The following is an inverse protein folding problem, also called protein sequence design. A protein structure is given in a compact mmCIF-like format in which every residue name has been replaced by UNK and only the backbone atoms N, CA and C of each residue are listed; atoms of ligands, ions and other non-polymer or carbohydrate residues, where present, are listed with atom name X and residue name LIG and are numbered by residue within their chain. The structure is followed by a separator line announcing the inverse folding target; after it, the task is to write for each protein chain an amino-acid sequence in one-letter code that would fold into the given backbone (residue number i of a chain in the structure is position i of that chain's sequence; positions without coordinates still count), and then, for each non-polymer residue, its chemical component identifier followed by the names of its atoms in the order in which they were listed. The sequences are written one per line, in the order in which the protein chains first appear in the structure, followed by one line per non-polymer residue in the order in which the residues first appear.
data_IF_689573997604
#
_entry.id   IF_689573997604
#
_cell.length_a   1.000
_cell.length_b   1.000
_cell.length_c   1.000
_cell.angle_alpha   90.00
_cell.angle_beta   90.00
_cell.angle_gamma   90.00
#
_symmetry.space_group_name_H-M   'P 1'
#
loop_
_entity.id
_entity.type
_entity.pdbx_description
1 polymer ?
#
# COMPACT_ATOMS: atom_id res chain seq x y z
N UNK A 1 -33.32 -45.10 14.03
CA UNK A 1 -32.07 -45.30 13.49
C UNK A 1 -31.89 -43.76 13.97
N UNK A 2 -30.33 -43.88 14.75
CA UNK A 2 -29.36 -42.92 15.66
C UNK A 2 -28.91 -42.23 14.13
N UNK A 3 -29.12 -40.91 14.18
CA UNK A 3 -28.38 -39.78 12.84
C UNK A 3 -27.16 -39.44 13.43
N UNK A 4 -25.89 -40.57 12.75
CA UNK A 4 -24.46 -40.00 13.38
C UNK A 4 -24.59 -38.73 12.58
N UNK A 5 -23.87 -37.55 13.56
CA UNK A 5 -23.65 -36.06 13.03
C UNK A 5 -22.05 -36.52 13.07
N UNK A 6 -21.68 -36.73 12.09
CA UNK A 6 -20.56 -36.33 11.81
C UNK A 6 -19.80 -35.38 11.78
N UNK A 7 -19.01 -35.04 12.62
CA UNK A 7 -18.58 -33.47 13.43
C UNK A 7 -17.12 -33.84 12.59
N UNK A 8 -17.29 -32.87 10.72
CA UNK A 8 -15.86 -32.77 10.65
C UNK A 8 -15.21 -31.49 10.81
N UNK A 9 -14.12 -32.11 12.12
CA UNK A 9 -13.31 -31.14 12.43
C UNK A 9 -12.29 -30.77 11.53
N UNK A 10 -12.77 -29.21 10.93
CA UNK A 10 -12.18 -28.89 9.87
C UNK A 10 -10.72 -28.27 10.32
N UNK A 11 -9.57 -28.47 10.03
CA UNK A 11 -8.19 -28.49 10.09
C UNK A 11 -7.97 -26.30 9.97
N UNK A 12 -7.55 -26.09 11.42
CA UNK A 12 -7.48 -24.71 11.46
C UNK A 12 -8.03 -23.57 10.28
N UNK A 13 -8.81 -23.45 10.68
CA UNK A 13 -9.41 -22.65 9.64
C UNK A 13 -8.29 -21.02 9.12
N UNK A 14 -7.77 -20.87 7.56
CA UNK A 14 -6.79 -19.98 7.62
C UNK A 14 -7.28 -18.64 7.73
N UNK A 15 -6.39 -17.56 8.57
CA UNK A 15 -7.54 -16.52 8.50
C UNK A 15 -7.62 -15.64 7.31
N UNK A 16 -8.48 -15.00 6.81
CA UNK A 16 -8.83 -14.36 5.56
C UNK A 16 -7.69 -13.46 5.52
N UNK A 17 -7.38 -13.28 4.26
CA UNK A 17 -6.32 -11.91 3.71
C UNK A 17 -6.79 -10.79 4.21
N UNK A 18 -7.43 -10.01 4.66
CA UNK A 18 -7.88 -8.95 5.27
C UNK A 18 -7.62 -8.81 6.70
N UNK A 19 -7.65 -10.39 7.74
CA UNK A 19 -7.00 -10.32 8.68
C UNK A 19 -6.05 -10.66 9.21
N UNK A 20 -4.87 -10.91 7.94
CA UNK A 20 -3.59 -10.93 8.15
C UNK A 20 -2.83 -9.40 8.63
N UNK A 21 -2.06 -9.79 9.40
CA UNK A 21 -1.37 -8.59 10.29
C UNK A 21 -2.58 -7.62 11.15
N UNK A 22 -3.27 -8.31 11.66
CA UNK A 22 -4.63 -7.52 12.08
C UNK A 22 -4.88 -7.92 13.37
N UNK A 23 -4.50 -7.78 14.50
CA UNK A 23 -5.02 -7.56 15.95
C UNK A 23 -6.17 -7.79 15.90
N UNK A 24 -6.56 -9.22 16.68
CA UNK A 24 -7.85 -9.85 17.28
C UNK A 24 -9.08 -8.68 17.10
N UNK A 25 -8.67 -7.72 18.14
CA UNK A 25 -9.53 -7.03 18.40
C UNK A 25 -9.98 -5.66 17.21
N UNK A 26 -8.85 -5.99 16.37
CA UNK A 26 -9.66 -4.68 15.09
C UNK A 26 -9.58 -5.40 13.54
N UNK A 27 -10.24 -6.81 14.14
CA UNK A 27 -10.83 -7.81 12.67
C UNK A 27 -12.07 -7.22 12.65
N UNK A 28 -12.31 -7.23 11.29
CA UNK A 28 -13.69 -7.23 11.02
C UNK A 28 -14.33 -8.42 10.47
N UNK A 29 -15.66 -8.56 10.23
CA UNK A 29 -15.99 -9.98 9.74
C UNK A 29 -16.13 -9.86 8.31
N UNK A 30 -16.63 -8.27 7.76
CA UNK A 30 -16.25 -8.44 5.76
C UNK A 30 -14.95 -7.53 5.83
N UNK A 31 -14.51 -8.15 4.61
CA UNK A 31 -13.73 -7.17 4.03
C UNK A 31 -14.03 -5.65 3.61
N UNK A 32 -12.81 -5.05 4.44
CA UNK A 32 -12.94 -3.97 4.25
C UNK A 32 -12.83 -3.00 3.12
N UNK A 33 -13.76 -1.95 2.50
CA UNK A 33 -13.94 -0.97 1.12
C UNK A 33 -12.53 -1.16 0.54
N UNK A 34 -11.65 -0.72 1.47
CA UNK A 34 -10.47 -0.60 0.98
C UNK A 34 -9.51 -1.48 0.62
N UNK A 35 -10.07 -3.05 1.07
CA UNK A 35 -9.23 -4.19 0.43
C UNK A 35 -10.28 -4.78 -1.50
N UNK A 36 -11.38 -4.20 -1.42
CA UNK A 36 -12.21 -4.79 -2.45
C UNK A 36 -11.36 -4.94 -3.17
N UNK A 37 -11.23 -5.90 -4.44
CA UNK A 37 -10.57 -5.65 -6.01
C UNK A 37 -9.45 -4.94 -5.63
N UNK A 38 -8.20 -5.55 -4.95
CA UNK A 38 -7.21 -5.59 -5.05
C UNK A 38 -6.27 -6.23 -6.70
N UNK A 39 -5.51 -5.36 -7.09
CA UNK A 39 -4.69 -6.05 -8.54
C UNK A 39 -3.96 -7.64 -7.60
N UNK A 40 -3.80 -8.07 -8.37
CA UNK A 40 -2.82 -9.71 -7.83
C UNK A 40 -1.68 -9.53 -7.15
N UNK A 41 -0.93 -8.19 -7.19
CA UNK A 41 0.40 -8.11 -6.62
C UNK A 41 0.13 -7.65 -5.19
N UNK A 42 -1.07 -6.41 -5.45
CA UNK A 42 -1.21 -5.97 -3.54
C UNK A 42 -2.55 -6.74 -2.83
N UNK A 43 -2.78 -7.84 -3.56
CA UNK A 43 -3.68 -8.98 -2.72
C UNK A 43 -2.57 -10.07 -2.40
N UNK A 44 -1.33 -10.67 -3.03
CA UNK A 44 -0.30 -11.24 -2.53
C UNK A 44 0.38 -10.94 -0.98
N UNK A 45 0.38 -9.28 -1.47
CA UNK A 45 1.10 -8.64 -0.75
C UNK A 45 0.64 -8.13 0.58
N UNK A 46 -0.48 -8.05 0.95
CA UNK A 46 -1.63 -7.96 2.00
C UNK A 46 -1.68 -9.31 2.27
N UNK A 47 -1.86 -10.38 2.06
CA UNK A 47 -2.25 -11.84 2.62
C UNK A 47 -0.69 -12.37 2.82
N UNK A 48 0.48 -11.36 2.86
CA UNK A 48 1.79 -12.39 3.38
C UNK A 48 2.03 -11.47 5.11
N UNK A 49 2.15 -12.17 5.98
CA UNK A 49 2.49 -11.82 7.17
C UNK A 49 3.63 -10.97 6.88
N UNK A 50 3.79 -10.08 8.08
CA UNK A 50 5.19 -9.66 8.22
C UNK A 50 6.32 -9.76 8.20
N UNK A 51 6.12 -10.84 9.48
CA UNK A 51 7.52 -12.02 9.65
C UNK A 51 7.95 -12.46 8.74
N UNK A 52 7.10 -12.78 7.26
CA UNK A 52 8.06 -13.33 5.89
C UNK A 52 8.38 -12.10 5.10
N UNK A 53 8.36 -11.16 5.54
CA UNK A 53 8.76 -10.12 4.44
C UNK A 53 9.57 -10.01 4.44
N UNK A 54 10.65 -9.91 3.27
CA UNK A 54 12.35 -9.27 3.31
C UNK A 54 12.17 -8.13 2.66
N UNK A 55 12.91 -7.10 3.16
CA UNK A 55 13.56 -6.01 2.94
C UNK A 55 14.50 -5.68 1.97
N UNK A 56 14.25 -5.26 0.88
CA UNK A 56 15.52 -5.26 -0.65
C UNK A 56 16.90 -4.67 0.03
N UNK A 57 18.14 -5.36 -0.18
CA UNK A 57 19.08 -4.60 -0.16
C UNK A 57 19.60 -3.65 -1.40
N UNK A 58 20.20 -2.63 -0.85
CA UNK A 58 21.01 -1.34 -1.77
C UNK A 58 21.08 -1.94 -3.31
N UNK A 59 21.74 -3.13 -3.04
CA UNK A 59 22.46 -3.11 -4.39
C UNK A 59 21.23 -4.18 -5.48
N UNK A 60 20.29 -4.96 -4.75
CA UNK A 60 19.03 -5.27 -5.18
C UNK A 60 17.70 -3.86 -6.00
N UNK A 61 17.75 -2.97 -4.69
CA UNK A 61 17.42 -1.79 -5.20
C UNK A 61 17.94 -1.25 -7.18
N UNK A 62 19.14 -1.23 -6.54
CA UNK A 62 20.00 -0.60 -7.71
C UNK A 62 19.60 -1.35 -9.41
N UNK A 63 19.87 -2.62 -8.84
CA UNK A 63 19.32 -3.38 -10.13
C UNK A 63 18.04 -3.30 -10.96
N UNK A 64 17.01 -3.19 -9.58
CA UNK A 64 15.61 -3.50 -10.20
C UNK A 64 15.40 -1.72 -11.18
N UNK A 65 15.87 -0.70 -10.20
CA UNK A 65 16.50 0.57 -11.34
C UNK A 65 16.58 0.26 -12.42
N UNK A 66 18.22 0.22 -12.58
CA UNK A 66 18.73 -0.34 -13.85
C UNK A 66 18.07 -0.91 -15.08
N UNK A 67 17.74 -2.16 -14.15
CA UNK A 67 16.54 -3.06 -15.52
C UNK A 67 14.85 -2.82 -15.52
N UNK A 68 14.71 -1.19 -14.85
CA UNK A 68 13.04 -0.65 -15.22
C UNK A 68 12.42 -1.96 -14.58
N UNK A 69 12.57 -2.46 -13.65
CA UNK A 69 11.74 -3.71 -13.08
C UNK A 69 10.97 -3.18 -11.54
N UNK A 70 10.50 -1.70 -11.64
CA UNK A 70 9.73 -0.90 -10.67
C UNK A 70 8.34 -1.34 -10.01
N UNK A 71 8.04 -2.44 -10.92
CA UNK A 71 7.01 -3.38 -10.62
C UNK A 71 7.61 -3.98 -8.60
N UNK A 72 8.34 -4.77 -8.82
CA UNK A 72 8.85 -5.06 -8.03
C UNK A 72 9.47 -4.68 -6.79
N UNK A 73 9.09 -3.32 -6.26
CA UNK A 73 8.97 -2.55 -5.58
C UNK A 73 8.32 -2.96 -4.86
N UNK A 74 7.65 -3.15 -3.59
CA UNK A 74 6.99 -3.41 -2.53
C UNK A 74 7.31 -2.56 -0.71
N UNK A 75 5.99 -2.51 -0.35
CA UNK A 75 6.39 -2.22 0.84
C UNK A 75 5.48 -3.26 1.81
N UNK A 76 6.19 -3.57 3.36
CA UNK A 76 5.93 -4.22 4.27
C UNK A 76 4.23 -4.45 4.29
N UNK A 77 4.15 -5.51 4.18
CA UNK A 77 2.14 -6.29 3.94
C UNK A 77 1.31 -5.17 4.82
N UNK A 78 1.51 -5.10 6.32
CA UNK A 78 0.69 -3.34 7.09
C UNK A 78 0.98 -2.60 6.68
N UNK A 79 2.14 -2.05 6.05
CA UNK A 79 2.31 -0.99 5.40
C UNK A 79 1.34 -0.58 3.97
N UNK A 80 1.10 -1.38 3.09
CA UNK A 80 0.28 -1.69 2.05
C UNK A 80 -0.67 -1.73 2.32
N UNK A 81 -1.49 -2.35 3.56
CA UNK A 81 -2.62 -2.37 3.99
C UNK A 81 -3.18 -0.94 4.29
N UNK A 82 -2.40 -0.51 5.68
CA UNK A 82 -2.48 1.37 5.92
C UNK A 82 -2.50 2.12 5.07
N UNK A 83 -1.69 2.10 3.94
CA UNK A 83 -1.97 3.14 2.68
C UNK A 83 -3.34 2.93 1.55
N UNK A 84 -3.73 1.87 1.81
CA UNK A 84 -4.72 1.38 0.74
C UNK A 84 -5.59 1.79 1.64
N UNK A 85 -5.85 1.88 3.02
CA UNK A 85 -7.35 2.54 3.94
C UNK A 85 -6.84 4.12 3.86
N UNK A 86 -5.44 4.70 3.80
CA UNK A 86 -5.49 6.00 3.97
C UNK A 86 -5.84 6.75 2.75
N UNK A 87 -5.21 5.60 1.36
CA UNK A 87 -5.52 6.69 0.28
C UNK A 87 -6.81 6.55 -0.41
N UNK A 88 -7.81 5.44 0.12
CA UNK A 88 -8.98 5.26 0.35
C UNK A 88 -9.84 6.78 0.83
N UNK A 89 -9.26 7.07 1.45
CA UNK A 89 -10.14 7.85 2.85
C UNK A 89 -9.75 9.28 2.23
N UNK A 90 -8.63 9.24 1.50
CA UNK A 90 -7.99 10.74 0.72
C UNK A 90 -9.08 10.63 -0.42
N UNK A 91 -9.14 9.81 -1.38
CA UNK A 91 -9.57 9.83 -2.32
C UNK A 91 -11.41 10.50 -2.21
N UNK A 92 -11.89 9.88 -1.00
CA UNK A 92 -13.44 10.00 -1.02
C UNK A 92 -13.53 11.34 -0.56
N UNK A 93 -13.01 11.42 -0.15
CA UNK A 93 -12.63 13.79 0.70
C UNK A 93 -12.40 14.53 -0.45
N UNK A 94 -11.09 14.25 -1.08
CA UNK A 94 -10.70 15.18 -2.41
C UNK A 94 -11.25 14.86 -3.37
N UNK A 95 -11.90 13.95 -3.74
CA UNK A 95 -12.18 13.36 -5.37
C UNK A 95 -11.34 12.43 -5.66
N UNK A 96 -9.81 12.89 -5.04
CA UNK A 96 -8.83 11.85 -5.69
C UNK A 96 -7.52 12.05 -4.87
N UNK A 97 -6.12 10.71 -4.87
CA UNK A 97 -5.26 11.49 -4.30
C UNK A 97 -4.50 12.57 -5.02
N UNK A 98 -4.49 12.67 -6.06
CA UNK A 98 -3.38 13.66 -7.12
C UNK A 98 -4.40 14.99 -6.68
N UNK A 99 -6.01 14.99 -6.25
CA UNK A 99 -6.50 16.33 -5.93
C UNK A 99 -5.80 16.77 -4.68
N UNK A 100 -5.82 15.75 -3.60
CA UNK A 100 -5.59 15.84 -2.41
C UNK A 100 -3.80 16.24 -2.42
N UNK A 101 -2.94 15.86 -3.39
CA UNK A 101 -1.78 16.32 -3.34
C UNK A 101 -1.44 17.23 -3.86
N UNK A 102 -2.57 17.91 -4.74
CA UNK A 102 -2.04 19.21 -5.43
C UNK A 102 -2.90 20.55 -4.70
N UNK A 103 -4.05 20.16 -3.80
CA UNK A 103 -4.36 21.33 -3.03
C UNK A 103 -3.94 20.82 -1.22
N UNK A 104 -3.29 19.96 -0.82
CA UNK A 104 -3.10 20.25 0.59
C UNK A 104 -1.61 20.09 0.54
N UNK A 105 -0.53 19.48 -0.54
CA UNK A 105 0.70 19.18 0.00
C UNK A 105 1.22 19.48 -1.25
N UNK A 106 0.81 20.50 -2.40
CA UNK A 106 2.08 21.18 -2.97
C UNK A 106 1.53 22.37 -2.65
N UNK A 107 -0.13 22.64 -2.73
CA UNK A 107 -0.94 24.36 -2.65
C UNK A 107 -0.56 25.11 -3.99
N UNK A 108 -0.61 24.18 -5.35
CA UNK A 108 -0.53 24.94 -6.38
C UNK A 108 -2.09 24.66 -7.13
N UNK A 109 -1.98 26.31 -7.94
CA UNK A 109 -3.10 26.69 -7.86
C UNK A 109 -3.48 25.85 -9.88
N UNK A 110 -4.67 25.59 -10.16
CA UNK A 110 -5.30 24.74 -11.42
C UNK A 110 -5.90 25.91 -12.59
N UNK A 111 -5.24 26.08 -13.41
CA UNK A 111 -4.70 24.59 -13.77
C UNK A 111 -2.94 24.68 -13.91
N UNK A 112 -2.08 23.41 -13.29
CA UNK A 112 -1.21 24.07 -12.80
C UNK A 112 0.10 24.26 -14.69
N UNK A 113 0.63 24.99 -14.22
CA UNK A 113 1.19 25.54 -15.72
C UNK A 113 2.98 25.95 -15.23
N UNK A 114 3.32 25.20 -15.58
CA UNK A 114 4.81 25.41 -15.06
C UNK A 114 5.68 26.74 -15.64
N UNK A 115 6.29 27.72 -15.12
CA UNK A 115 7.29 28.78 -16.05
C UNK A 115 8.20 28.66 -16.51
N UNK A 116 8.79 27.39 -16.92
CA UNK A 116 9.74 27.38 -17.64
C UNK A 116 10.00 25.66 -17.77
N UNK A 117 11.47 25.24 -18.36
CA UNK A 117 11.99 24.19 -18.49
C UNK A 117 11.97 23.35 -16.85
N UNK A 118 12.11 21.78 -16.66
CA UNK A 118 12.17 21.47 -15.74
C UNK A 118 13.69 21.80 -15.44
N UNK A 119 13.26 22.06 -13.59
CA UNK A 119 14.48 22.48 -12.86
C UNK A 119 15.12 24.53 -12.72
N UNK A 120 14.38 25.04 -14.07
CA UNK A 120 14.36 26.05 -14.12
C UNK A 120 14.22 27.47 -12.62
N UNK A 121 13.02 26.93 -12.64
CA UNK A 121 12.38 28.10 -11.70
C UNK A 121 11.87 27.44 -10.42
N UNK A 122 12.55 27.81 -8.98
CA UNK A 122 12.57 27.00 -7.67
C UNK A 122 10.95 26.80 -7.32
N UNK A 123 10.00 27.42 -7.97
CA UNK A 123 8.49 27.12 -7.53
C UNK A 123 7.96 26.19 -8.71
N UNK A 124 8.00 25.36 -10.10
CA UNK A 124 7.87 24.63 -10.57
C UNK A 124 7.84 23.61 -9.88
N UNK A 125 8.75 23.14 -8.73
CA UNK A 125 9.26 21.89 -8.17
C UNK A 125 9.53 22.18 -6.61
N UNK A 126 8.84 21.04 -6.19
CA UNK A 126 8.55 20.59 -4.22
C UNK A 126 8.69 19.76 -3.92
N UNK A 127 9.69 19.61 -3.29
CA UNK A 127 10.50 18.12 -2.32
C UNK A 127 9.35 17.67 -1.35
N UNK A 128 9.10 16.74 -1.45
CA UNK A 128 8.20 16.34 0.30
C UNK A 128 9.25 14.66 0.33
N UNK A 129 8.62 14.70 1.56
CA UNK A 129 8.72 13.16 2.15
C UNK A 129 7.80 12.47 1.73
N UNK A 130 7.87 11.37 1.37
CA UNK A 130 7.23 10.41 1.12
C UNK A 130 6.04 9.39 2.49
N UNK A 131 5.04 9.55 2.85
CA UNK A 131 4.39 9.76 3.97
C UNK A 131 4.18 8.20 3.59
N UNK A 132 4.64 6.95 3.14
CA UNK A 132 4.20 6.05 2.96
C UNK A 132 5.67 5.19 2.06
N UNK A 133 6.51 5.43 2.69
CA UNK A 133 7.91 5.01 2.15
C UNK A 133 7.83 3.27 1.62
N UNK A 134 8.51 3.15 0.57
CA UNK A 134 8.53 1.39 0.24
C UNK A 134 9.84 0.74 1.23
N UNK A 135 9.80 -0.41 1.25
CA UNK A 135 10.60 -1.06 2.53
C UNK A 135 12.28 -0.76 1.78
N UNK A 136 12.85 0.28 1.96
CA UNK A 136 13.94 -0.04 1.94
C UNK A 136 14.81 -0.31 3.17
N UNK A 137 16.48 -0.74 2.91
CA UNK A 137 16.97 -0.99 3.92
C UNK A 137 17.08 -0.13 4.76
N UNK A 138 17.74 0.07 5.69
CA UNK A 138 17.87 1.35 7.22
C UNK A 138 19.15 1.50 6.65
N UNK A 139 19.62 3.02 6.54
CA UNK A 139 20.77 3.92 6.47
C UNK A 139 21.16 3.87 5.60
N UNK A 140 20.86 4.58 4.05
CA UNK A 140 21.33 5.16 2.97
C UNK A 140 20.77 6.87 3.21
#
# INVERSE_FOLDING_TARGET
MGSLNITITLPSASLPFWHINVPETERTPQCPPFLVGLNPKDLRTVSTPDSEYRTQTWEEVSYLIRTNNLERFQRVPSDLRRYKAFTYRLAKIHGSIANFVLRERLRWDTPVVARGAPFQHDDDVKILHNDWPRALPPGT
#
